data_IF_035836754283
#
_entry.id   IF_035836754283
#
_cell.length_a   1.000
_cell.length_b   1.000
_cell.length_c   1.000
_cell.angle_alpha   90.00
_cell.angle_beta   90.00
_cell.angle_gamma   90.00
#
_symmetry.space_group_name_H-M   'P 1'
#
loop_
_entity.id
_entity.type
_entity.pdbx_description
1 polymer ?
#
# COMPACT_ATOMS: atom_id res chain seq x y z
N UNK A 1 13.19 -19.50 35.90
CA UNK A 1 13.87 -18.44 35.46
C UNK A 1 12.93 -18.10 34.04
N UNK A 2 12.32 -16.69 34.32
CA UNK A 2 11.30 -16.30 32.91
C UNK A 2 12.85 -15.48 32.05
N UNK A 3 12.61 -16.13 31.07
CA UNK A 3 13.10 -15.59 29.89
C UNK A 3 12.89 -14.70 29.39
N UNK A 4 13.59 -13.56 29.28
CA UNK A 4 13.72 -12.46 28.33
C UNK A 4 12.88 -12.59 27.07
N UNK A 5 12.08 -13.29 26.08
CA UNK A 5 11.85 -13.07 25.16
C UNK A 5 11.72 -11.80 24.49
N UNK A 6 13.24 -11.19 24.17
CA UNK A 6 12.96 -10.33 23.22
C UNK A 6 11.94 -10.45 22.30
N UNK A 7 10.71 -9.49 22.47
CA UNK A 7 9.31 -9.86 21.48
C UNK A 7 10.20 -8.35 19.98
N UNK A 8 10.45 -9.57 19.32
CA UNK A 8 10.84 -7.96 17.80
C UNK A 8 8.98 -7.52 17.74
N UNK A 9 8.89 -6.68 17.66
CA UNK A 9 7.83 -6.23 17.34
C UNK A 9 7.13 -6.79 15.85
N UNK A 10 6.60 -6.91 15.42
CA UNK A 10 6.27 -7.36 13.96
C UNK A 10 6.18 -6.23 13.02
N UNK A 11 6.50 -6.00 12.05
CA UNK A 11 6.43 -5.21 11.37
C UNK A 11 4.65 -4.72 10.50
N UNK A 12 4.04 -3.73 11.39
CA UNK A 12 2.79 -3.55 10.75
C UNK A 12 2.63 -2.62 9.41
N UNK A 13 1.83 -3.28 8.57
CA UNK A 13 1.71 -2.41 7.31
C UNK A 13 0.39 -2.11 7.17
N UNK A 14 -0.11 -0.81 6.79
CA UNK A 14 -1.39 -0.26 6.47
C UNK A 14 -1.28 -0.20 5.22
N UNK A 15 -2.54 -0.58 4.44
CA UNK A 15 -2.75 0.00 2.86
C UNK A 15 -4.23 0.48 2.60
N UNK A 16 -3.86 1.52 2.19
CA UNK A 16 -5.56 2.34 2.57
C UNK A 16 -5.75 2.35 0.64
N UNK A 17 -7.16 1.91 0.56
CA UNK A 17 -7.46 1.32 -0.70
C UNK A 17 -7.31 0.20 -1.10
N UNK A 18 -8.80 -0.48 -0.96
CA UNK A 18 -8.70 -2.14 -0.87
C UNK A 18 -9.32 -2.33 -2.94
N UNK A 19 -9.06 -1.55 -3.61
CA UNK A 19 -9.08 -1.94 -5.02
C UNK A 19 -8.03 -3.32 -5.49
N UNK A 20 -8.25 -3.08 -6.77
CA UNK A 20 -7.54 -4.17 -7.51
C UNK A 20 -5.98 -3.96 -6.79
N UNK A 21 -5.32 -3.09 -6.87
CA UNK A 21 -3.72 -2.90 -6.83
C UNK A 21 -3.65 -2.60 -5.32
N UNK A 22 -4.35 -1.84 -4.45
CA UNK A 22 -4.37 -2.54 -2.63
C UNK A 22 -4.60 -3.94 -2.25
N UNK A 23 -5.65 -4.85 -2.94
CA UNK A 23 -6.23 -6.35 -2.23
C UNK A 23 -4.79 -6.70 -3.05
N UNK A 24 -4.35 -6.74 -4.23
CA UNK A 24 -3.28 -7.47 -5.11
C UNK A 24 -1.47 -7.16 -3.93
N UNK A 25 -1.48 -5.80 -3.85
CA UNK A 25 -0.57 -5.39 -2.93
C UNK A 25 -0.87 -6.23 -1.71
N UNK A 26 -1.54 -5.97 -0.78
CA UNK A 26 -1.55 -6.77 0.60
C UNK A 26 -1.58 -8.25 0.17
N UNK A 27 -2.23 -9.10 -0.63
CA UNK A 27 -1.97 -10.39 -0.91
C UNK A 27 -0.25 -10.69 -1.15
N UNK A 28 0.10 -10.06 -1.90
CA UNK A 28 1.48 -10.51 -1.95
C UNK A 28 2.58 -9.95 -1.22
N UNK A 29 2.38 -9.12 -0.01
CA UNK A 29 3.22 -8.99 1.34
C UNK A 29 2.28 -10.15 1.92
N UNK A 30 1.53 -10.57 2.61
CA UNK A 30 0.99 -11.72 2.86
C UNK A 30 1.94 -12.85 2.80
N UNK A 31 1.52 -13.16 1.69
CA UNK A 31 2.06 -14.83 0.86
C UNK A 31 3.29 -14.93 1.06
N UNK A 32 4.48 -14.04 0.87
CA UNK A 32 5.61 -13.66 0.77
C UNK A 32 6.18 -13.52 2.57
N UNK A 33 4.82 -13.22 3.13
CA UNK A 33 5.46 -13.36 5.09
C UNK A 33 6.27 -11.94 5.15
N UNK A 34 6.03 -10.87 4.59
CA UNK A 34 6.90 -9.66 4.66
C UNK A 34 6.76 -9.01 5.89
N UNK A 35 6.08 -8.89 6.94
CA UNK A 35 5.45 -8.45 7.93
C UNK A 35 4.61 -9.40 8.77
N UNK A 36 4.01 -8.97 9.90
CA UNK A 36 3.44 -10.16 11.00
C UNK A 36 2.11 -9.21 10.97
N UNK A 37 1.85 -8.49 10.59
CA UNK A 37 0.50 -7.46 10.52
C UNK A 37 0.02 -6.31 9.30
N UNK A 38 -1.07 -6.67 8.93
CA UNK A 38 -1.59 -5.85 7.64
C UNK A 38 -3.21 -5.58 8.00
N UNK A 39 -3.10 -4.24 7.60
CA UNK A 39 -4.61 -4.03 7.72
C UNK A 39 -4.83 -3.47 6.47
N UNK A 40 -6.18 -3.43 6.53
CA UNK A 40 -6.84 -3.02 5.09
C UNK A 40 -7.74 -1.63 5.51
N UNK A 41 -7.54 -0.61 5.01
CA UNK A 41 -8.41 0.72 4.85
C UNK A 41 -9.55 0.98 3.74
N UNK A 42 -10.15 1.17 3.43
CA UNK A 42 -11.30 1.58 2.38
C UNK A 42 -12.24 2.20 2.99
N UNK A 43 -12.43 3.41 2.24
CA UNK A 43 -13.94 4.27 2.28
C UNK A 43 -15.42 3.23 2.05
N UNK A 44 -14.96 1.90 1.49
CA UNK A 44 -16.19 1.30 1.62
C UNK A 44 -15.60 0.07 2.55
N UNK A 45 -15.61 0.59 3.86
CA UNK A 45 -15.11 -0.38 5.01
C UNK A 45 -15.79 -1.82 4.85
N UNK A 46 -16.95 -2.34 4.32
CA UNK A 46 -17.58 -3.53 3.89
C UNK A 46 -16.47 -4.71 3.26
N UNK A 47 -16.22 -3.74 2.01
CA UNK A 47 -15.42 -3.83 0.94
C UNK A 47 -14.08 -4.78 1.52
N UNK A 48 -13.36 -3.73 2.44
CA UNK A 48 -12.19 -3.96 3.21
C UNK A 48 -12.20 -5.32 3.90
N UNK A 49 -13.33 -5.52 4.48
CA UNK A 49 -13.40 -6.16 5.58
C UNK A 49 -13.36 -8.09 4.50
N UNK A 50 -14.30 -7.98 3.50
CA UNK A 50 -14.08 -9.03 2.62
C UNK A 50 -12.84 -9.23 2.55
N UNK A 51 -12.37 -8.23 1.80
CA UNK A 51 -10.95 -8.90 1.18
C UNK A 51 -10.07 -9.07 2.82
N UNK A 52 -9.84 -8.55 3.56
CA UNK A 52 -9.46 -8.75 4.79
C UNK A 52 -9.89 -10.74 5.03
N UNK A 53 -11.08 -10.92 5.19
CA UNK A 53 -11.12 -12.14 5.11
C UNK A 53 -11.19 -13.26 4.61
N UNK A 54 -11.07 -12.98 3.22
CA UNK A 54 -10.68 -14.10 2.15
C UNK A 54 -8.97 -14.10 1.93
N UNK A 55 -7.91 -12.88 2.64
CA UNK A 55 -6.70 -13.08 2.57
C UNK A 55 -6.93 -13.78 3.85
N UNK A 56 -7.25 -13.65 5.08
CA UNK A 56 -7.05 -14.23 6.60
C UNK A 56 -7.53 -15.86 6.23
N UNK A 57 -8.22 -16.08 5.55
CA UNK A 57 -8.78 -17.86 5.53
C UNK A 57 -7.63 -18.23 4.39
N UNK A 58 -6.58 -17.55 3.51
CA UNK A 58 -5.48 -17.97 2.85
C UNK A 58 -4.18 -18.20 3.46
N UNK A 59 -4.25 -17.17 4.70
CA UNK A 59 -3.23 -17.91 6.05
C UNK A 59 -2.66 -19.50 6.11
N UNK A 60 -3.54 -20.06 6.19
CA UNK A 60 -3.26 -20.92 6.54
C UNK A 60 -2.88 -21.99 5.89
N UNK A 61 -2.52 -21.97 4.74
CA UNK A 61 -1.84 -22.38 3.32
C UNK A 61 -0.41 -21.89 3.25
N UNK A 62 -0.18 -20.82 4.15
CA UNK A 62 1.15 -19.86 3.52
C UNK A 62 2.41 -20.34 4.54
N UNK A 63 3.40 -20.03 4.56
CA UNK A 63 4.92 -20.32 5.49
C UNK A 63 4.73 -19.57 6.67
N UNK A 64 4.06 -18.61 6.75
CA UNK A 64 4.32 -17.29 8.45
C UNK A 64 2.69 -17.42 8.44
N UNK A 65 2.24 -17.10 9.67
CA UNK A 65 1.07 -16.47 10.40
C UNK A 65 1.25 -14.92 10.01
N UNK A 66 0.78 -14.29 9.59
CA UNK A 66 0.01 -13.05 9.03
C UNK A 66 -0.88 -12.67 9.79
N UNK A 67 -1.46 -11.60 10.60
CA UNK A 67 -2.79 -10.99 10.86
C UNK A 67 -2.96 -10.02 10.01
N UNK A 68 -4.09 -10.77 9.34
CA UNK A 68 -5.18 -10.06 8.74
C UNK A 68 -6.59 -9.35 9.34
N UNK A 69 -6.61 -7.77 9.09
CA UNK A 69 -8.14 -7.38 9.27
C UNK A 69 -8.21 -6.30 8.64
N UNK A 70 -9.80 -5.52 8.29
CA UNK A 70 -10.12 -4.20 8.18
C UNK A 70 -10.27 -3.60 9.37
N UNK A 71 -9.67 -2.26 9.35
CA UNK A 71 -9.48 -1.45 10.13
C UNK A 71 -9.90 0.16 9.65
N UNK A 72 -10.02 1.24 10.51
CA UNK A 72 -9.47 2.95 10.45
C UNK A 72 -8.19 3.28 10.44
N UNK A 73 -8.43 4.34 10.13
CA UNK A 73 -6.91 5.55 10.79
C UNK A 73 -6.63 5.18 11.59
N UNK A 74 -7.07 5.14 12.71
CA UNK A 74 -6.32 4.99 14.16
C UNK A 74 -5.45 3.52 14.08
N UNK A 75 -5.57 2.60 13.06
CA UNK A 75 -4.50 1.67 13.07
C UNK A 75 -3.31 2.36 12.67
N UNK A 76 -3.08 3.25 12.06
CA UNK A 76 -1.95 3.98 11.47
C UNK A 76 -1.23 4.38 12.75
N UNK A 77 -1.93 4.63 13.96
CA UNK A 77 -0.69 4.92 14.70
C UNK A 77 0.57 4.17 15.30
N UNK A 78 0.23 2.87 15.37
CA UNK A 78 1.02 2.68 15.16
C UNK A 78 1.96 1.55 14.09
N UNK A 79 1.80 2.10 12.87
CA UNK A 79 2.30 1.24 11.41
C UNK A 79 3.68 1.84 11.47
N UNK A 80 4.48 0.76 10.67
CA UNK A 80 5.78 1.27 10.49
C UNK A 80 5.63 1.53 9.11
N UNK A 81 4.71 1.09 7.80
CA UNK A 81 4.67 1.82 6.82
C UNK A 81 3.21 1.46 6.62
N UNK A 82 2.58 2.77 5.54
CA UNK A 82 1.40 2.96 5.19
C UNK A 82 1.52 2.85 3.61
N UNK A 83 0.93 2.66 3.12
CA UNK A 83 0.64 2.01 1.48
C UNK A 83 -0.48 3.03 1.04
N UNK A 84 0.05 3.97 0.28
CA UNK A 84 -1.15 4.71 -0.37
C UNK A 84 -1.92 4.15 -2.00
N UNK A 85 -2.73 3.43 -2.05
CA UNK A 85 -3.56 2.74 -3.20
C UNK A 85 -4.65 3.43 -3.57
N UNK A 86 -5.48 4.59 -2.99
CA UNK A 86 -6.30 4.92 -3.03
C UNK A 86 -6.47 6.02 -4.25
N UNK A 87 -7.17 6.07 -5.10
CA UNK A 87 -7.62 7.06 -6.16
C UNK A 87 -8.81 7.13 -6.48
N UNK A 88 -9.25 8.36 -7.43
CA UNK A 88 -10.51 8.97 -7.37
C UNK A 88 -10.87 7.81 -8.29
N UNK A 89 -12.24 7.75 -8.50
CA UNK A 89 -13.06 6.61 -9.67
C UNK A 89 -12.39 7.33 -10.91
N UNK A 90 -12.24 6.14 -11.13
CA UNK A 90 -12.21 6.85 -13.48
C UNK A 90 -13.83 6.88 -13.90
N UNK A 91 -13.84 8.39 -14.47
CA UNK A 91 -15.64 8.81 -15.33
C UNK A 91 -15.28 7.78 -16.39
N UNK A 92 -16.93 7.35 -16.31
CA UNK A 92 -16.59 6.50 -16.96
C UNK A 92 -16.55 6.60 -18.94
N UNK A 93 -16.33 8.32 -18.91
CA UNK A 93 -16.30 8.42 -20.68
C UNK A 93 -14.99 9.60 -20.52
N UNK A 94 -13.90 9.41 -20.05
CA UNK A 94 -12.81 10.06 -20.06
C UNK A 94 -11.62 8.90 -19.68
N UNK A 95 -10.46 9.17 -20.72
CA UNK A 95 -9.53 8.22 -20.96
C UNK A 95 -8.33 9.43 -20.26
N UNK A 96 -8.96 10.76 -20.36
CA UNK A 96 -7.86 12.11 -19.59
C UNK A 96 -7.26 11.46 -18.75
N UNK A 97 -5.90 10.80 -18.30
CA UNK A 97 -5.47 10.59 -16.75
C UNK A 97 -5.22 12.28 -16.45
N UNK A 98 -5.12 13.77 -17.06
CA UNK A 98 -4.78 14.50 -16.51
C UNK A 98 -6.05 15.32 -15.85
N UNK A 99 -7.74 14.78 -16.42
CA UNK A 99 -8.60 15.42 -15.43
C UNK A 99 -8.73 14.42 -14.27
N UNK A 100 -8.34 13.54 -14.04
CA UNK A 100 -8.05 12.51 -12.62
C UNK A 100 -7.37 13.24 -11.92
N UNK A 101 -6.36 13.89 -12.16
CA UNK A 101 -5.27 14.79 -11.64
C UNK A 101 -5.92 15.44 -10.25
N UNK A 102 -6.91 16.11 -10.33
CA UNK A 102 -7.64 17.49 -9.24
C UNK A 102 -8.20 16.37 -8.70
N UNK A 103 -9.62 15.59 -8.96
CA UNK A 103 -9.95 14.42 -8.13
C UNK A 103 -9.23 13.32 -6.96
N UNK A 104 -8.06 12.85 -7.50
CA UNK A 104 -7.36 11.76 -6.78
C UNK A 104 -5.90 12.64 -6.25
N UNK A 105 -5.74 14.18 -6.20
CA UNK A 105 -4.61 14.64 -4.90
C UNK A 105 -6.00 15.23 -3.72
N UNK A 106 -7.18 15.13 -4.23
CA UNK A 106 -8.54 15.70 -3.26
C UNK A 106 -8.76 13.90 -2.29
N UNK A 107 -8.46 12.84 -2.94
CA UNK A 107 -8.73 11.82 -2.60
C UNK A 107 -7.21 11.63 -1.31
N UNK A 108 -5.61 11.37 -1.73
CA UNK A 108 -4.50 12.01 -1.22
C UNK A 108 -4.44 12.28 -0.06
N UNK A 109 -4.99 13.84 -0.60
CA UNK A 109 -4.93 14.46 0.68
C UNK A 109 -5.97 14.49 1.84
N UNK A 110 -7.07 13.97 1.62
CA UNK A 110 -8.13 13.36 2.54
C UNK A 110 -7.36 11.85 3.55
N UNK A 111 -6.88 11.26 2.86
CA UNK A 111 -5.87 9.71 3.33
C UNK A 111 -4.79 10.64 4.14
N UNK A 112 -4.17 11.21 3.33
CA UNK A 112 -2.93 12.06 4.32
C UNK A 112 -3.15 12.61 5.07
N UNK A 113 -4.06 13.53 5.45
CA UNK A 113 -4.25 14.28 6.38
C UNK A 113 -4.97 13.25 7.63
N UNK A 114 -6.09 11.92 7.30
CA UNK A 114 -6.16 11.22 8.22
C UNK A 114 -5.48 10.33 9.11
N UNK A 115 -4.30 9.73 8.35
CA UNK A 115 -3.14 9.32 8.73
C UNK A 115 -2.79 10.00 9.74
N UNK A 116 -2.04 11.35 9.48
CA UNK A 116 -1.40 11.94 10.16
C UNK A 116 -2.15 12.47 11.46
N UNK A 117 -3.00 12.55 11.26
CA UNK A 117 -3.80 12.87 12.51
C UNK A 117 -4.00 11.51 13.51
N UNK A 118 -3.92 10.85 13.29
CA UNK A 118 -3.66 9.13 13.80
C UNK A 118 -2.51 9.47 15.03
N UNK A 119 -1.53 10.39 14.46
CA UNK A 119 -0.62 10.45 14.88
C UNK A 119 0.88 9.58 14.43
N UNK A 120 0.85 9.00 13.32
CA UNK A 120 1.19 8.09 12.55
C UNK A 120 3.07 8.78 12.24
N UNK A 121 4.21 8.07 12.28
CA UNK A 121 5.58 8.80 12.61
C UNK A 121 6.25 7.17 11.24
N UNK A 122 5.73 6.79 10.68
CA UNK A 122 6.57 5.68 10.05
C UNK A 122 6.89 6.22 8.48
N UNK A 123 6.76 5.33 7.60
CA UNK A 123 6.87 5.71 6.47
C UNK A 123 6.02 5.23 5.24
N UNK A 124 5.34 6.52 4.04
CA UNK A 124 4.44 6.49 3.63
C UNK A 124 5.11 5.69 2.21
N UNK A 125 4.55 4.75 1.71
CA UNK A 125 4.47 4.50 -0.08
C UNK A 125 3.61 4.63 -0.83
N UNK A 126 3.88 5.50 -1.40
CA UNK A 126 2.91 6.16 -2.57
C UNK A 126 3.18 5.11 -3.97
N UNK A 127 1.43 4.84 -4.17
CA UNK A 127 1.56 3.73 -5.40
C UNK A 127 0.31 4.19 -6.57
N UNK A 128 -0.10 5.13 -5.68
CA UNK A 128 -1.72 6.11 -6.50
C UNK A 128 -0.79 7.14 -7.42
N UNK A 129 -1.51 6.88 -8.89
CA UNK A 129 -0.98 7.47 -9.84
C UNK A 129 -1.14 9.05 -10.13
N UNK A 130 -1.04 10.08 -10.51
CA UNK A 130 0.43 9.86 -11.49
C UNK A 130 1.31 9.98 -9.92
N UNK A 131 2.04 8.71 -10.09
CA UNK A 131 2.62 8.70 -8.80
C UNK A 131 4.09 9.48 -8.05
N UNK A 132 4.26 10.19 -9.33
CA UNK A 132 5.89 11.58 -8.60
C UNK A 132 4.76 12.49 -8.21
N UNK A 133 3.64 13.12 -8.88
CA UNK A 133 2.72 14.18 -8.40
C UNK A 133 2.46 13.62 -6.86
N UNK A 134 1.68 12.53 -6.59
CA UNK A 134 0.99 11.81 -5.54
C UNK A 134 2.48 11.75 -4.72
N UNK A 135 3.67 11.45 -4.50
CA UNK A 135 4.25 11.26 -3.62
C UNK A 135 5.07 12.71 -3.15
N UNK A 136 5.33 14.05 -3.91
CA UNK A 136 5.17 15.45 -3.81
C UNK A 136 4.47 15.37 -3.21
N UNK A 137 3.27 15.50 -3.40
CA UNK A 137 1.84 16.49 -2.66
C UNK A 137 1.67 15.68 -1.09
N UNK A 138 1.81 14.15 -0.93
CA UNK A 138 1.93 12.93 0.08
C UNK A 138 2.96 13.64 1.25
N UNK A 139 3.72 14.27 0.64
CA UNK A 139 5.27 14.77 1.09
C UNK A 139 4.75 16.22 1.88
N UNK A 140 4.57 16.95 1.29
CA UNK A 140 4.34 18.51 1.62
C UNK A 140 2.83 18.55 2.43
N UNK A 141 2.06 17.71 1.95
CA UNK A 141 0.85 17.65 3.30
C UNK A 141 1.07 16.84 4.07
N UNK A 142 2.16 16.05 4.44
CA UNK A 142 2.01 14.62 5.60
C UNK A 142 2.91 15.84 6.70
N UNK A 143 3.94 16.70 6.06
CA UNK A 143 5.09 17.37 6.84
C UNK A 143 6.21 16.47 7.14
N UNK A 144 6.02 15.11 7.00
CA UNK A 144 7.34 14.39 7.28
C UNK A 144 8.91 14.77 6.49
N UNK A 145 10.02 13.85 6.67
CA UNK A 145 11.06 14.40 5.99
C UNK A 145 10.97 13.70 4.39
N UNK A 146 11.25 13.96 4.10
CA UNK A 146 11.40 13.68 1.94
C UNK A 146 11.84 12.28 2.54
N UNK A 147 12.77 11.74 3.29
CA UNK A 147 13.21 10.17 3.31
C UNK A 147 12.12 9.17 3.66
N UNK A 148 11.06 9.41 4.13
CA UNK A 148 10.11 8.84 4.74
C UNK A 148 8.58 8.64 3.77
N UNK A 149 8.77 9.47 2.64
CA UNK A 149 7.55 9.34 1.91
C UNK A 149 8.47 8.97 0.08
N UNK A 150 8.43 7.53 0.07
CA UNK A 150 8.79 6.83 -1.17
C UNK A 150 7.75 6.96 -1.90
N UNK A 151 7.85 7.12 -3.68
CA UNK A 151 7.17 6.49 -4.11
C UNK A 151 7.36 5.59 -5.22
N UNK A 152 6.41 4.76 -5.64
CA UNK A 152 6.70 3.06 -6.46
C UNK A 152 7.76 3.58 -8.19
N UNK A 153 7.67 4.94 -8.33
CA UNK A 153 8.41 5.51 -9.45
C UNK A 153 7.95 4.49 -10.57
N UNK A 154 9.32 4.30 -11.56
CA UNK A 154 9.10 3.44 -12.34
C UNK A 154 9.64 2.14 -12.05
N UNK A 155 9.15 1.32 -11.27
CA UNK A 155 9.60 -0.03 -10.66
C UNK A 155 8.69 -0.76 -11.78
N UNK A 156 7.30 -0.06 -12.43
CA UNK A 156 6.69 -1.38 -13.30
C UNK A 156 7.28 -1.30 -14.96
N UNK A 157 7.92 0.25 -14.90
CA UNK A 157 8.24 0.76 -16.02
C UNK A 157 9.41 -0.37 -16.38
N UNK A 158 10.40 -0.28 -15.47
CA UNK A 158 11.63 -0.64 -14.99
C UNK A 158 10.95 -2.63 -15.37
N UNK A 159 10.37 -3.26 -14.59
CA UNK A 159 9.68 -4.54 -14.61
C UNK A 159 9.37 -4.91 -16.13
N UNK A 160 8.64 -4.12 -17.11
CA UNK A 160 7.93 -4.13 -18.06
C UNK A 160 8.98 -4.53 -19.51
N UNK A 161 10.51 -3.22 -18.95
CA UNK A 161 11.48 -3.67 -20.06
C UNK A 161 11.91 -4.66 -19.42
N UNK A 162 12.28 -5.09 -18.76
CA UNK A 162 12.62 -6.26 -18.35
C UNK A 162 11.63 -7.62 -19.16
N UNK A 163 10.72 -7.54 -18.81
CA UNK A 163 10.26 -8.50 -19.73
C UNK A 163 10.66 -8.10 -21.13
N UNK A 164 10.13 -7.07 -21.57
CA UNK A 164 10.47 -7.50 -22.88
C UNK A 164 11.55 -7.52 -23.56
N UNK A 165 12.61 -6.99 -22.98
CA UNK A 165 13.90 -7.64 -23.56
C UNK A 165 14.30 -9.17 -23.06
N UNK A 166 13.78 -9.90 -21.97
CA UNK A 166 13.32 -11.16 -21.51
C UNK A 166 13.15 -12.28 -23.02
N UNK A 167 11.83 -11.64 -23.55
CA UNK A 167 11.36 -11.82 -25.09
C UNK A 167 12.06 -11.94 -25.81
N UNK A 168 12.68 -10.58 -25.70
CA UNK A 168 13.73 -10.47 -27.21
C UNK A 168 14.85 -11.11 -27.36
N UNK A 169 15.43 -11.64 -25.82
CA UNK A 169 16.74 -12.15 -26.19
C UNK A 169 16.67 -13.85 -25.36
N UNK A 170 15.07 -14.53 -25.19
CA UNK A 170 15.05 -15.75 -24.74
C UNK A 170 15.91 -15.86 -23.46
N UNK A 171 15.62 -15.02 -22.85
CA UNK A 171 16.22 -14.67 -21.57
C UNK A 171 15.09 -14.90 -20.35
N UNK A 172 15.35 -15.42 -18.71
CA UNK A 172 14.41 -15.31 -17.74
C UNK A 172 14.73 -13.56 -17.51
N UNK A 173 13.51 -13.11 -17.10
CA UNK A 173 13.06 -11.52 -16.78
C UNK A 173 13.94 -11.52 -15.72
N UNK A 174 14.29 -12.36 -14.61
CA UNK A 174 15.01 -11.71 -13.27
C UNK A 174 16.95 -12.37 -13.63
N UNK A 175 17.07 -12.44 -14.93
CA UNK A 175 18.60 -13.09 -15.00
C UNK A 175 19.57 -12.22 -15.23
#
# INVERSE_FOLDING_TARGET
>A
RKGNHMSFKDTKVVIVGTGKVGSTTAFSIINQGLCGDVCLIDVNHEHAVGEALDMRDSVFFMNRNVNVHAGDYSECADADIVIVTAAAPMPKDSNDRLEMLKPSLGVVRSVVEQVMASGFDGIFLVVSNPVDVMSYYTWKVSGLPHERVIGSGTLLDSARLCRALSDMYDLASNS
#
